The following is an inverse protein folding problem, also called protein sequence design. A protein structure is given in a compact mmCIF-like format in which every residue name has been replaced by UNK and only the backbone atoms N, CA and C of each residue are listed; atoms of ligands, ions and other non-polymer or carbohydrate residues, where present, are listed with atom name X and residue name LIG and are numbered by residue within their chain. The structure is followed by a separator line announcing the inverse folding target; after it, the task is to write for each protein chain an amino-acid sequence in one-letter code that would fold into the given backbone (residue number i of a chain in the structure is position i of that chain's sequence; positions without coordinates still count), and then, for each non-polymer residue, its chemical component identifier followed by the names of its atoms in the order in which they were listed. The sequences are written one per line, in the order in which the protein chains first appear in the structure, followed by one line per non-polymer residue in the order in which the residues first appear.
data_IF_443486990108
#
_entry.id   IF_443486990108
#
_cell.length_a   1.000
_cell.length_b   1.000
_cell.length_c   1.000
_cell.angle_alpha   90.00
_cell.angle_beta   90.00
_cell.angle_gamma   90.00
#
_symmetry.space_group_name_H-M   'P 1'
#
loop_
_entity.id
_entity.type
_entity.pdbx_description
1 polymer ?
#
# COMPACT_ATOMS: atom_id res chain seq x y z
N UNK A 1 10.11 18.07 10.68
CA UNK A 1 9.76 16.79 10.38
C UNK A 1 9.02 16.35 11.32
N UNK A 2 8.04 15.13 10.71
CA UNK A 2 7.59 14.58 11.64
C UNK A 2 7.75 13.80 12.82
N UNK A 3 7.50 13.79 13.98
CA UNK A 3 7.89 12.79 14.95
C UNK A 3 7.43 11.01 14.54
N UNK A 4 8.42 10.37 15.24
CA UNK A 4 8.35 8.73 14.50
C UNK A 4 7.36 8.09 15.23
N UNK A 5 6.52 9.02 16.21
CA UNK A 5 5.49 8.56 17.06
C UNK A 5 4.35 8.94 16.28
N UNK A 6 4.26 9.95 15.86
CA UNK A 6 3.22 10.42 14.90
C UNK A 6 3.13 9.32 13.59
N UNK A 7 4.51 9.02 12.84
CA UNK A 7 4.48 8.36 11.48
C UNK A 7 3.62 6.50 12.47
N UNK A 8 4.04 6.21 12.73
CA UNK A 8 3.82 5.22 13.29
C UNK A 8 2.31 4.40 12.98
N UNK A 9 1.17 5.58 13.93
CA UNK A 9 0.06 4.81 13.97
C UNK A 9 -1.13 5.88 12.47
N UNK A 10 0.18 6.36 11.62
CA UNK A 10 -0.37 6.82 10.66
C UNK A 10 -1.19 5.55 9.52
N UNK A 11 -0.46 4.58 9.23
CA UNK A 11 -0.84 3.50 8.58
C UNK A 11 -2.71 2.42 8.80
N UNK A 12 -2.20 2.39 9.91
CA UNK A 12 -3.28 1.66 10.90
C UNK A 12 -4.49 1.49 10.40
N UNK A 13 -4.87 2.55 10.20
CA UNK A 13 -6.68 2.60 9.18
C UNK A 13 -6.38 2.06 8.02
N UNK A 14 -5.41 2.23 7.75
CA UNK A 14 -5.49 1.32 5.83
C UNK A 14 -4.95 -0.46 5.78
N UNK A 15 -3.85 -0.38 6.93
CA UNK A 15 -4.06 -1.70 7.45
C UNK A 15 -5.32 -2.50 7.61
N UNK A 16 -6.16 -2.01 8.24
CA UNK A 16 -7.20 -2.45 8.59
C UNK A 16 -8.65 -2.40 7.80
N UNK A 17 -8.24 -1.35 6.79
CA UNK A 17 -9.01 -1.37 5.77
C UNK A 17 -8.72 -2.93 4.75
N UNK A 18 -7.62 -3.02 4.88
CA UNK A 18 -6.54 -4.28 3.76
C UNK A 18 -6.81 -5.69 4.50
N UNK A 19 -6.89 -5.30 5.64
CA UNK A 19 -7.62 -7.17 6.44
C UNK A 19 -9.30 -7.10 6.20
N UNK A 20 -10.04 -6.09 6.27
CA UNK A 20 -11.57 -6.14 5.44
C UNK A 20 -11.75 -6.24 4.16
N UNK A 21 -10.50 -6.07 3.18
CA UNK A 21 -10.17 -6.67 1.81
C UNK A 21 -10.33 -7.96 1.88
N UNK A 22 -9.30 -8.52 2.71
CA UNK A 22 -8.83 -9.93 2.51
C UNK A 22 -10.07 -10.81 3.15
N UNK A 23 -10.39 -10.64 4.40
CA UNK A 23 -11.49 -11.51 5.01
C UNK A 23 -12.51 -11.48 3.87
N UNK A 24 -13.10 -10.52 2.86
CA UNK A 24 -13.99 -10.67 2.24
C UNK A 24 -13.86 -11.17 0.77
N UNK A 25 -12.58 -11.21 0.32
CA UNK A 25 -12.10 -12.11 -0.37
C UNK A 25 -11.73 -13.39 0.28
N UNK A 26 -11.12 -14.13 1.05
CA UNK A 26 -11.79 -15.33 1.43
C UNK A 26 -12.75 -15.79 1.57
N UNK A 27 -13.99 -15.23 2.02
CA UNK A 27 -15.07 -15.22 2.21
C UNK A 27 -15.57 -15.70 1.08
N UNK A 28 -15.22 -14.88 -0.33
CA UNK A 28 -16.04 -15.51 -1.71
C UNK A 28 -15.11 -16.66 -2.14
N UNK A 29 -13.63 -16.85 -2.23
CA UNK A 29 -13.60 -17.90 -2.13
C UNK A 29 -13.23 -19.63 -1.47
N UNK A 30 -13.83 -19.28 -0.10
CA UNK A 30 -14.65 -19.90 0.57
C UNK A 30 -15.88 -20.48 0.10
N UNK A 31 -16.49 -19.89 -0.35
CA UNK A 31 -18.28 -19.77 -0.83
C UNK A 31 -18.13 -20.55 -2.31
N UNK A 32 -17.02 -19.92 -3.20
CA UNK A 32 -16.86 -20.80 -4.50
C UNK A 32 -16.41 -22.71 -4.20
N UNK A 33 -15.23 -22.40 -3.48
CA UNK A 33 -14.98 -23.79 -3.29
C UNK A 33 -15.87 -24.70 -2.68
N UNK A 34 -16.69 -24.06 -1.66
CA UNK A 34 -17.69 -25.16 -1.15
C UNK A 34 -18.99 -25.62 -2.14
N UNK A 35 -19.06 -24.70 -3.11
CA UNK A 35 -20.02 -25.00 -4.72
C UNK A 35 -19.68 -26.14 -5.66
N UNK A 36 -18.40 -26.62 -4.85
CA UNK A 36 -17.65 -27.61 -5.80
C UNK A 36 -18.08 -29.29 -5.95
N UNK A 37 -19.37 -29.27 -5.28
CA UNK A 37 -19.91 -30.35 -5.12
C UNK A 37 -20.53 -31.41 -6.20
N UNK A 38 -19.64 -32.19 -6.90
CA UNK A 38 -20.02 -32.85 -7.99
C UNK A 38 -19.12 -32.72 -9.34
N UNK A 39 -18.44 -32.43 -9.38
CA UNK A 39 -17.79 -32.05 -10.70
C UNK A 39 -16.89 -33.40 -11.28
N UNK A 40 -17.06 -34.11 -12.28
CA UNK A 40 -16.77 -35.71 -12.05
C UNK A 40 -16.11 -35.21 -13.99
N UNK A 41 -16.37 -34.81 -14.73
CA UNK A 41 -15.73 -35.58 -15.78
C UNK A 41 -14.61 -34.50 -16.44
N UNK A 42 -13.41 -34.24 -16.93
CA UNK A 42 -12.47 -33.30 -17.24
C UNK A 42 -12.57 -32.00 -17.90
N UNK A 43 -14.04 -32.13 -18.88
CA UNK A 43 -14.38 -31.30 -19.49
C UNK A 43 -15.12 -30.10 -18.45
N UNK A 44 -15.99 -31.04 -18.03
CA UNK A 44 -16.73 -30.49 -17.47
C UNK A 44 -15.93 -29.39 -15.85
N UNK A 45 -15.26 -30.09 -15.59
CA UNK A 45 -14.35 -29.62 -14.27
C UNK A 45 -13.54 -28.95 -15.14
N UNK A 46 -12.68 -28.19 -16.19
CA UNK A 46 -11.92 -27.13 -16.98
C UNK A 46 -13.00 -25.88 -17.15
N UNK A 47 -14.17 -26.16 -17.66
CA UNK A 47 -15.65 -25.48 -17.81
C UNK A 47 -15.82 -24.98 -16.62
N UNK A 48 -16.01 -25.22 -15.29
CA UNK A 48 -16.24 -24.86 -14.12
C UNK A 48 -15.30 -24.10 -13.11
N UNK A 49 -14.01 -24.46 -13.79
CA UNK A 49 -12.77 -24.13 -13.30
C UNK A 49 -12.57 -22.54 -13.68
N UNK A 50 -12.81 -22.17 -15.58
CA UNK A 50 -12.92 -21.05 -16.20
C UNK A 50 -13.87 -20.47 -15.35
N UNK A 51 -14.29 -20.48 -15.43
CA UNK A 51 -16.02 -20.13 -15.01
C UNK A 51 -15.70 -19.03 -13.66
N UNK A 52 -15.28 -20.30 -12.52
CA UNK A 52 -15.34 -19.77 -10.95
C UNK A 52 -14.10 -18.31 -10.98
N UNK A 53 -12.87 -18.65 -11.96
CA UNK A 53 -11.74 -17.73 -11.94
C UNK A 53 -12.32 -16.99 -12.40
N UNK A 54 -13.00 -16.79 -13.87
CA UNK A 54 -13.33 -15.48 -14.08
C UNK A 54 -14.10 -14.50 -13.32
N UNK A 55 -15.49 -15.35 -12.29
CA UNK A 55 -16.69 -15.04 -11.84
C UNK A 55 -15.16 -14.15 -10.62
N UNK A 56 -14.50 -14.79 -9.41
CA UNK A 56 -13.62 -14.42 -8.79
C UNK A 56 -13.03 -12.94 -9.03
N UNK A 57 -12.23 -13.33 -10.14
CA UNK A 57 -11.75 -12.19 -11.22
C UNK A 57 -12.26 -10.76 -10.86
N UNK A 58 -13.81 -10.96 -11.31
CA UNK A 58 -14.41 -9.70 -11.39
C UNK A 58 -15.39 -9.55 -9.99
N UNK A 59 -15.26 -10.42 -9.16
CA UNK A 59 -15.58 -9.56 -7.51
C UNK A 59 -14.58 -9.13 -6.82
N UNK A 60 -13.38 -9.54 -7.17
CA UNK A 60 -12.59 -8.75 -6.57
C UNK A 60 -12.06 -7.79 -7.32
N UNK A 61 -12.37 -7.44 -8.78
CA UNK A 61 -12.28 -6.25 -9.13
C UNK A 61 -13.66 -5.00 -8.34
N UNK A 62 -14.53 -5.65 -8.24
CA UNK A 62 -15.56 -4.88 -7.76
C UNK A 62 -14.82 -4.43 -6.16
N UNK A 63 -14.72 -5.37 -5.79
CA UNK A 63 -14.57 -5.62 -4.50
C UNK A 63 -13.28 -4.43 -4.23
N UNK A 64 -12.49 -4.63 -5.17
CA UNK A 64 -11.07 -3.39 -5.02
C UNK A 64 -11.59 -2.11 -4.93
N UNK A 65 -12.17 -1.83 -6.39
CA UNK A 65 -12.76 -0.72 -6.57
C UNK A 65 -13.54 -0.19 -5.63
N UNK A 66 -14.56 -0.44 -5.21
CA UNK A 66 -15.12 -0.32 -4.14
C UNK A 66 -14.23 0.24 -2.86
N UNK A 67 -12.90 -0.52 -2.19
CA UNK A 67 -12.49 0.18 -1.61
C UNK A 67 -10.65 1.12 -1.59
N UNK A 68 -10.96 1.05 -2.88
CA UNK A 68 -9.79 2.26 -3.44
C UNK A 68 -10.52 3.50 -3.75
N UNK A 69 -11.54 3.22 -3.77
CA UNK A 69 -12.46 4.63 -3.59
C UNK A 69 -12.72 5.41 -2.05
N UNK A 70 -12.83 4.28 -1.37
CA UNK A 70 -12.69 4.95 -0.16
C UNK A 70 -11.33 5.41 0.52
N UNK A 71 -10.45 4.48 -0.40
CA UNK A 71 -8.59 4.87 0.38
C UNK A 71 -8.25 5.82 -0.71
N UNK A 72 -8.55 6.28 -1.21
CA UNK A 72 -8.37 7.56 -2.08
C UNK A 72 -8.44 9.31 -1.33
N UNK A 73 -10.18 9.09 -0.79
CA UNK A 73 -10.39 10.06 0.40
C UNK A 73 -9.44 10.10 1.30
N UNK A 74 -9.24 8.88 1.79
CA UNK A 74 -9.05 8.71 3.21
C UNK A 74 -7.08 9.15 2.98
N UNK A 75 -6.48 8.96 1.60
CA UNK A 75 -5.34 9.30 1.79
C UNK A 75 -5.09 10.80 1.01
N UNK A 76 -5.35 11.03 0.57
CA UNK A 76 -5.77 12.55 1.07
C UNK A 76 -5.97 13.72 1.94
N UNK A 77 -7.28 13.05 3.01
CA UNK A 77 -6.93 13.54 4.62
C UNK A 77 -5.98 13.13 4.92
N UNK A 78 -5.08 12.29 5.27
CA UNK A 78 -4.31 11.94 6.21
C UNK A 78 -2.88 12.49 5.24
N UNK A 79 -2.85 12.77 4.34
CA UNK A 79 -1.97 13.60 3.64
C UNK A 79 -1.75 15.05 4.00
N UNK A 80 -3.41 15.45 4.31
CA UNK A 80 -3.67 16.81 4.55
C UNK A 80 -2.99 17.11 6.03
N UNK A 81 -3.65 16.12 7.01
CA UNK A 81 -3.08 15.95 8.29
C UNK A 81 -2.18 16.33 8.32
N UNK A 82 -0.84 15.24 8.02
CA UNK A 82 0.56 15.47 7.95
C UNK A 82 1.13 16.64 7.50
N UNK A 83 0.38 17.46 6.37
CA UNK A 83 0.82 18.42 5.98
C UNK A 83 0.81 19.35 6.44
N UNK A 84 -0.03 19.46 7.14
CA UNK A 84 -0.06 20.90 7.85
C UNK A 84 0.34 21.01 9.25
N UNK A 85 0.67 19.20 9.84
CA UNK A 85 1.45 19.23 11.26
C UNK A 85 3.43 19.68 10.63
N UNK A 86 3.50 19.12 9.84
CA UNK A 86 4.63 19.18 9.15
C UNK A 86 4.86 20.95 8.77
N UNK A 87 4.37 21.40 8.26
CA UNK A 87 4.50 22.77 7.80
C UNK A 87 4.64 23.80 9.52
N UNK A 88 2.73 23.60 10.12
CA UNK A 88 3.35 24.52 11.26
C UNK A 88 4.67 24.00 12.54
N UNK A 89 4.99 22.71 11.97
CA UNK A 89 6.52 22.71 12.57
C UNK A 89 7.57 23.54 11.68
N UNK A 90 7.75 23.25 10.49
CA UNK A 90 8.65 24.06 10.16
C UNK A 90 8.31 25.32 9.75
N UNK A 91 7.18 25.91 10.10
CA UNK A 91 6.82 27.51 9.85
C UNK A 91 7.06 28.11 11.43
N UNK A 92 7.09 27.71 12.22
CA UNK A 92 7.68 27.75 13.87
C UNK A 92 9.36 27.96 14.04
N UNK A 93 9.77 27.58 13.15
CA UNK A 93 11.38 27.63 12.96
C UNK A 93 11.41 29.37 12.42
N UNK A 94 10.51 29.47 11.50
CA UNK A 94 10.44 30.92 10.70
C UNK A 94 10.19 31.85 11.86
N UNK A 95 9.02 31.40 12.20
CA UNK A 95 8.28 32.99 13.32
C UNK A 95 9.77 32.87 14.05
N UNK A 96 10.30 32.29 14.73
CA UNK A 96 11.16 32.16 15.74
C UNK A 96 12.69 33.39 15.17
N UNK A 97 12.73 33.18 14.19
CA UNK A 97 13.47 34.54 13.58
C UNK A 97 13.09 35.72 12.79
N UNK A 98 11.62 35.89 13.20
CA UNK A 98 11.06 37.16 12.33
C UNK A 98 10.79 37.28 11.50
N UNK A 99 10.38 35.65 10.58
CA UNK A 99 10.17 35.74 9.33
C UNK A 99 8.54 35.32 9.35
N UNK A 100 7.54 35.84 8.21
CA UNK A 100 6.61 35.47 7.97
C UNK A 100 6.19 34.52 7.06
N UNK A 101 6.42 33.39 7.14
CA UNK A 101 5.92 32.83 5.99
C UNK A 101 4.04 33.09 5.52
N UNK A 102 3.64 32.58 4.50
CA UNK A 102 2.99 32.65 4.13
C UNK A 102 2.05 31.57 4.65
N UNK A 103 0.66 31.67 5.13
CA UNK A 103 -0.23 30.30 5.77
C UNK A 103 -0.01 28.81 4.74
N UNK A 104 -0.11 28.06 5.25
CA UNK A 104 -0.24 26.66 4.66
C UNK A 104 -1.42 26.83 3.07
N UNK A 105 -2.50 27.17 4.10
CA UNK A 105 -3.61 26.92 3.01
C UNK A 105 -3.81 27.99 1.76
N UNK A 106 -3.22 29.05 2.24
CA UNK A 106 -3.19 30.13 1.07
C UNK A 106 -1.91 30.23 0.39
N UNK A 107 -1.28 29.50 0.29
CA UNK A 107 -0.05 28.71 -0.58
C UNK A 107 -0.42 27.90 -1.83
N UNK A 108 -0.97 28.59 -3.37
CA UNK A 108 -1.03 27.64 -4.04
C UNK A 108 0.12 26.78 -4.28
N UNK A 109 1.25 27.09 -4.77
CA UNK A 109 2.43 26.08 -4.21
C UNK A 109 2.08 24.98 -3.81
N UNK A 110 1.85 25.26 -2.94
CA UNK A 110 1.66 24.29 -1.53
C UNK A 110 0.90 23.28 -1.43
N UNK A 111 -0.41 23.94 -1.59
CA UNK A 111 -1.45 23.03 -1.84
C UNK A 111 -1.64 22.17 -3.65
N UNK A 112 -0.93 22.52 -4.50
CA UNK A 112 -0.63 21.99 -5.92
C UNK A 112 0.36 20.58 -5.62
N UNK A 113 1.14 20.96 -4.66
CA UNK A 113 2.65 19.42 -3.84
C UNK A 113 1.57 18.85 -3.09
N UNK A 114 1.31 19.21 -2.28
CA UNK A 114 -0.23 18.37 -1.55
C UNK A 114 -1.08 17.29 -2.54
N UNK A 115 -1.64 18.10 -3.52
CA UNK A 115 -2.27 17.08 -4.17
C UNK A 115 -1.50 16.41 -5.35
N UNK A 116 -0.51 17.14 -5.68
CA UNK A 116 0.50 15.82 -6.21
C UNK A 116 0.88 14.72 -5.59
N UNK A 117 1.27 14.90 -4.24
CA UNK A 117 1.55 13.72 -3.29
C UNK A 117 0.49 12.67 -3.07
N UNK A 118 -1.37 13.28 -2.83
CA UNK A 118 -2.20 12.66 -3.07
C UNK A 118 -2.66 11.69 -3.70
N UNK A 119 -2.15 12.01 -5.25
CA UNK A 119 -2.32 11.46 -6.76
C UNK A 119 -1.25 10.69 -6.46
N UNK A 120 0.11 10.86 -5.89
CA UNK A 120 1.20 9.55 -6.52
C UNK A 120 0.80 8.16 -5.55
N UNK A 121 0.45 9.03 -4.30
CA UNK A 121 0.44 8.05 -3.25
C UNK A 121 -1.07 7.19 -3.35
N UNK A 122 -2.28 7.57 -3.79
CA UNK A 122 -3.43 6.62 -4.23
C UNK A 122 -2.81 5.82 -5.37
N UNK A 123 -2.07 6.09 -6.36
CA UNK A 123 -1.65 5.77 -7.13
C UNK A 123 -1.01 3.95 -7.25
N UNK A 124 0.29 4.55 -5.85
CA UNK A 124 1.12 3.51 -5.40
C UNK A 124 -0.16 2.59 -5.05
N UNK A 125 -0.92 2.97 -4.08
CA UNK A 125 -2.15 1.88 -3.47
C UNK A 125 -2.72 1.33 -4.39
N UNK A 126 -3.26 2.21 -5.40
CA UNK A 126 -3.99 1.31 -6.13
C UNK A 126 -3.21 0.03 -7.06
N UNK A 127 -1.84 0.12 -7.62
CA UNK A 127 -1.11 -0.92 -7.37
C UNK A 127 -0.82 -2.13 -6.86
N UNK A 128 -0.47 -1.30 -5.89
CA UNK A 128 -0.16 -2.56 -4.64
C UNK A 128 -1.92 -2.95 -4.27
N UNK A 129 -2.72 -2.74 -4.33
CA UNK A 129 -4.34 -3.65 -4.79
C UNK A 129 -4.58 -4.43 -6.22
N UNK A 130 -3.64 -4.11 -7.31
CA UNK A 130 -4.04 -4.81 -8.67
C UNK A 130 -3.23 -5.54 -8.32
N UNK A 131 -1.93 -5.86 -7.74
CA UNK A 131 -1.27 -6.84 -7.47
C UNK A 131 -1.69 -7.85 -6.74
N UNK A 132 -2.45 -7.43 -5.59
CA UNK A 132 -2.59 -8.35 -4.66
C UNK A 132 -4.07 -9.26 -5.22
N UNK A 133 -4.79 -8.39 -6.39
CA UNK A 133 -6.12 -8.91 -7.00
C UNK A 133 -5.30 -10.47 -8.27
N UNK A 134 -4.26 -10.11 -8.53
CA UNK A 134 -3.42 -10.71 -9.76
C UNK A 134 -3.13 -11.81 -8.95
N UNK A 135 -2.44 -12.08 -7.67
CA UNK A 135 -1.87 -12.79 -7.04
C UNK A 135 -2.70 -13.94 -6.24
N UNK A 136 -4.07 -13.24 -5.39
CA UNK A 136 -5.06 -14.05 -5.06
C UNK A 136 -5.80 -14.97 -6.56
N UNK A 137 -5.79 -14.00 -7.82
CA UNK A 137 -6.60 -15.17 -8.41
C UNK A 137 -5.50 -15.92 -9.05
N UNK A 138 -4.69 -15.51 -9.16
CA UNK A 138 -3.22 -16.69 -9.75
C UNK A 138 -3.06 -18.27 -8.54
N UNK A 139 -3.36 -18.10 -7.03
CA UNK A 139 -3.22 -18.63 -6.39
C UNK A 139 -4.55 -19.64 -6.17
N UNK A 140 -5.75 -19.05 -6.07
CA UNK A 140 -6.73 -19.75 -6.50
C UNK A 140 -7.03 -20.70 -7.59
N UNK A 141 -6.64 -20.39 -8.94
CA UNK A 141 -6.36 -21.18 -9.78
C UNK A 141 -5.57 -22.57 -9.40
N UNK A 142 -4.27 -22.54 -9.11
CA UNK A 142 -3.27 -23.41 -8.45
C UNK A 142 -3.75 -24.13 -7.78
N UNK A 143 -4.55 -23.24 -6.66
CA UNK A 143 -5.08 -24.29 -5.99
C UNK A 143 -6.41 -25.46 -6.03
N UNK A 144 -6.75 -24.66 -6.98
CA UNK A 144 -7.95 -25.73 -7.80
C UNK A 144 -7.65 -26.72 -8.50
N UNK A 145 -6.47 -26.21 -9.08
CA UNK A 145 -6.07 -27.42 -9.82
C UNK A 145 -5.22 -28.80 -9.04
N UNK A 146 -4.86 -28.18 -7.96
CA UNK A 146 -4.02 -29.13 -7.10
C UNK A 146 -5.28 -29.58 -6.07
N UNK A 147 -6.10 -29.19 -5.99
CA UNK A 147 -7.37 -30.16 -5.56
C UNK A 147 -7.94 -31.24 -6.16
N UNK A 148 -8.38 -31.16 -7.61
CA UNK A 148 -9.04 -31.54 -8.38
C UNK A 148 -7.92 -32.76 -8.48
N UNK A 149 -6.39 -32.72 -8.90
CA UNK A 149 -5.20 -33.80 -8.96
C UNK A 149 -5.50 -35.03 -7.66
N UNK A 150 -5.66 -34.04 -6.51
CA UNK A 150 -5.88 -34.91 -5.20
C UNK A 150 -6.98 -35.78 -5.58
N UNK A 151 -8.06 -35.09 -5.86
CA UNK A 151 -9.21 -36.15 -6.22
C UNK A 151 -9.57 -36.89 -7.23
N UNK A 152 -9.25 -36.60 -8.17
CA UNK A 152 -9.28 -37.02 -9.67
C UNK A 152 -8.51 -38.58 -9.25
N UNK A 153 -7.34 -38.89 -8.57
CA UNK A 153 -6.03 -39.58 -8.94
C UNK A 153 -6.58 -40.30 -7.27
N UNK A 154 -7.80 -40.42 -6.70
CA UNK A 154 -8.38 -40.54 -5.44
C UNK A 154 -7.32 -41.00 -4.13
N UNK A 155 -6.35 -39.97 -3.94
CA UNK A 155 -5.43 -39.81 -2.87
C UNK A 155 -6.03 -39.18 -1.91
N UNK A 156 -7.17 -38.18 -2.12
CA UNK A 156 -8.02 -37.42 -1.00
C UNK A 156 -9.57 -37.64 -1.23
N UNK A 157 -10.27 -37.89 -0.34
CA UNK A 157 -11.46 -37.65 -0.55
C UNK A 157 -11.95 -36.05 -0.39
N UNK A 158 -13.12 -35.67 -1.31
CA UNK A 158 -13.22 -34.35 -1.08
C UNK A 158 -13.76 -33.54 -0.25
N UNK A 159 -14.18 -33.85 1.13
CA UNK A 159 -14.11 -32.93 2.24
C UNK A 159 -12.36 -32.05 2.47
N UNK A 160 -11.86 -33.34 2.51
CA UNK A 160 -9.77 -33.24 3.06
C UNK A 160 -9.70 -32.58 1.76
N UNK A 161 -9.95 -32.59 0.54
CA UNK A 161 -9.11 -32.05 0.06
C UNK A 161 -9.37 -30.41 -0.09
N UNK A 162 -10.75 -30.40 -0.28
CA UNK A 162 -11.31 -29.01 0.17
C UNK A 162 -11.05 -28.04 1.08
N UNK A 163 -10.55 -28.61 2.35
CA UNK A 163 -10.42 -27.87 3.36
C UNK A 163 -8.80 -27.51 3.15
N UNK A 164 -7.55 -28.49 2.51
CA UNK A 164 -6.44 -28.26 2.52
C UNK A 164 -6.61 -27.14 1.56
N UNK A 165 -7.04 -26.99 0.66
CA UNK A 165 -7.05 -26.33 -0.30
C UNK A 165 -7.44 -24.39 0.31
N UNK A 166 -8.54 -24.51 1.21
CA UNK A 166 -8.59 -23.62 1.79
C UNK A 166 -7.69 -22.89 2.92
N UNK A 167 -7.28 -23.94 3.40
CA UNK A 167 -5.77 -23.76 4.14
C UNK A 167 -4.86 -23.29 3.24
N UNK A 168 -4.56 -23.82 2.37
CA UNK A 168 -3.44 -23.23 1.30
C UNK A 168 -3.55 -21.58 0.93
N UNK A 169 -4.94 -21.51 0.84
CA UNK A 169 -5.41 -20.32 0.03
C UNK A 169 -5.10 -19.01 1.22
N UNK A 170 -5.53 -19.67 2.44
CA UNK A 170 -5.71 -18.71 3.71
C UNK A 170 -4.35 -18.35 4.27
N UNK A 171 -3.09 -19.00 3.80
CA UNK A 171 -1.83 -18.61 4.21
C UNK A 171 -1.08 -18.05 2.89
N UNK A 172 -1.29 -18.46 1.59
CA UNK A 172 -0.47 -18.02 0.75
C UNK A 172 -1.67 -16.33 0.15
N UNK A 173 -2.54 -15.88 0.97
CA UNK A 173 -3.13 -14.77 0.25
C UNK A 173 -2.62 -13.44 1.86
N UNK A 174 -1.49 -14.28 2.40
CA UNK A 174 -1.10 -13.17 3.57
C UNK A 174 0.05 -12.23 2.69
N UNK A 175 0.60 -12.46 1.87
CA UNK A 175 1.86 -12.06 0.68
C UNK A 175 1.35 -11.08 -0.15
N UNK A 176 1.88 -10.11 -0.56
CA UNK A 176 1.96 -9.39 -2.05
C UNK A 176 3.59 -10.10 -2.62
N UNK A 177 2.87 -11.07 -3.71
CA UNK A 177 4.72 -10.66 -4.88
C UNK A 177 4.81 -9.99 -5.76
N UNK A 178 6.13 -9.11 -5.54
CA UNK A 178 6.38 -8.42 -6.51
C UNK A 178 7.23 -8.98 -7.59
N UNK A 179 7.40 -8.02 -8.95
CA UNK A 179 8.18 -9.15 -10.18
C UNK A 179 9.21 -9.25 -10.07
N UNK A 180 9.69 -8.78 -9.21
CA UNK A 180 11.10 -9.21 -8.87
C UNK A 180 11.50 -10.19 -7.73
N UNK A 181 10.06 -10.97 -7.22
CA UNK A 181 10.09 -12.32 -6.93
C UNK A 181 9.93 -12.24 -5.43
N UNK A 182 10.37 -11.00 -5.52
CA UNK A 182 10.03 -10.20 -2.97
C UNK A 182 8.66 -10.28 -2.76
N UNK A 183 8.84 -10.68 -1.48
CA UNK A 183 7.47 -11.28 -0.83
C UNK A 183 7.58 -10.45 0.00
N UNK A 184 6.09 -9.14 0.45
CA UNK A 184 5.93 -8.70 1.69
C UNK A 184 4.69 -8.90 2.16
N UNK A 185 4.55 -8.88 3.66
CA UNK A 185 3.18 -9.45 4.02
C UNK A 185 2.30 -8.27 3.51
N UNK A 186 1.26 -8.04 3.61
CA UNK A 186 0.29 -7.34 2.80
C UNK A 186 0.44 -5.77 4.49
N UNK A 187 0.74 -6.26 5.32
CA UNK A 187 0.82 -5.08 6.29
C UNK A 187 1.56 -4.20 6.25
N UNK A 188 2.57 -5.05 5.85
CA UNK A 188 3.93 -4.55 5.35
C UNK A 188 4.39 -3.78 4.20
N UNK A 189 3.19 -4.22 3.11
CA UNK A 189 3.39 -3.49 1.80
C UNK A 189 2.75 -2.29 1.85
N UNK A 190 1.01 -2.25 2.53
CA UNK A 190 0.48 -1.27 3.11
C UNK A 190 1.28 -0.28 4.33
N UNK A 191 1.92 -0.40 4.89
CA UNK A 191 2.17 0.67 5.93
C UNK A 191 3.77 1.29 4.86
N UNK A 192 3.98 0.45 4.41
CA UNK A 192 5.52 1.00 3.33
C UNK A 192 4.39 2.18 2.09
N UNK A 193 3.54 1.69 2.05
CA UNK A 193 2.47 2.87 0.56
C UNK A 193 2.25 4.20 1.49
N UNK A 194 1.59 4.23 2.40
CA UNK A 194 1.54 5.22 3.35
C UNK A 194 2.24 5.99 4.05
N UNK A 195 3.49 4.75 4.33
CA UNK A 195 4.59 6.22 5.03
C UNK A 195 5.44 6.81 4.09
N UNK A 196 6.04 6.18 2.97
CA UNK A 196 6.52 6.60 1.71
C UNK A 196 5.70 7.59 1.00
N UNK A 197 4.41 7.62 0.73
CA UNK A 197 3.83 9.26 0.64
C UNK A 197 3.96 10.02 1.23
N UNK A 198 3.97 9.86 2.83
CA UNK A 198 3.57 10.81 3.65
C UNK A 198 4.78 11.68 3.89
N UNK A 199 5.99 10.72 3.97
CA UNK A 199 7.58 11.12 3.91
C UNK A 199 8.04 12.12 2.58
N UNK A 200 7.26 11.50 1.67
CA UNK A 200 7.61 12.13 0.05
C UNK A 200 6.97 13.38 0.11
N UNK A 201 5.79 13.42 0.47
CA UNK A 201 4.86 14.71 0.48
C UNK A 201 5.77 15.63 1.10
N UNK A 202 5.53 15.56 2.61
CA UNK A 202 6.40 16.76 3.67
C UNK A 202 7.16 16.85 3.43
N UNK A 203 8.23 16.15 2.67
CA UNK A 203 9.96 16.16 1.94
C UNK A 203 9.80 17.89 1.20
N UNK A 204 8.64 17.15 0.25
CA UNK A 204 8.86 18.29 -0.93
C UNK A 204 7.87 19.64 -0.48
N UNK A 205 7.06 19.53 0.68
CA UNK A 205 6.86 20.87 0.59
C UNK A 205 8.00 21.66 1.97
N UNK A 206 8.20 20.59 2.74
CA UNK A 206 9.06 21.31 3.54
C UNK A 206 10.62 22.13 2.54
N UNK A 207 10.81 21.17 1.92
CA UNK A 207 11.51 21.80 0.72
C UNK A 207 10.99 22.72 -0.14
N UNK A 208 10.23 23.38 -0.65
CA UNK A 208 9.46 24.45 -1.28
C UNK A 208 9.12 25.24 0.07
N UNK A 209 8.80 25.59 1.15
CA UNK A 209 8.77 26.31 1.91
C UNK A 209 10.38 26.93 2.30
N UNK A 210 11.16 25.93 2.36
CA UNK A 210 12.54 26.57 2.29
C UNK A 210 13.11 27.36 0.99
N UNK A 211 12.30 27.05 -0.16
CA UNK A 211 12.54 28.06 -1.31
C UNK A 211 11.72 29.84 -0.89
N UNK A 212 10.74 29.61 -0.60
CA UNK A 212 9.56 30.75 -0.36
C UNK A 212 10.39 31.90 0.53
N UNK A 213 11.05 30.82 1.59
CA UNK A 213 11.53 31.72 2.73
C UNK A 213 13.10 32.08 2.35
N UNK A 214 14.19 32.07 0.95
CA UNK A 214 15.03 32.42 0.85
C UNK A 214 16.02 31.20 1.08
N UNK A 215 15.89 30.38 1.90
CA UNK A 215 16.94 29.83 2.39
C UNK A 215 18.02 28.75 1.57
N UNK A 216 18.79 29.07 1.82
CA UNK A 216 20.56 28.66 0.65
C UNK A 216 20.84 27.13 1.41
N UNK A 217 20.61 26.59 2.81
CA UNK A 217 21.04 25.22 2.91
C UNK A 217 20.24 25.00 4.25
N UNK A 218 20.46 23.48 3.78
CA UNK A 218 19.42 22.71 4.45
C UNK A 218 20.38 21.26 5.18
N UNK A 219 20.24 20.74 6.41
CA UNK A 219 20.57 20.08 6.83
C UNK A 219 19.64 19.14 7.05
N UNK A 220 20.55 17.59 6.51
CA UNK A 220 20.18 16.60 6.20
C UNK A 220 19.75 16.00 8.49
N UNK A 221 18.88 15.46 8.58
CA UNK A 221 18.55 14.62 9.97
C UNK A 221 19.59 13.62 9.85
N UNK A 222 20.68 13.70 11.64
CA UNK A 222 20.42 12.11 11.38
C UNK A 222 20.12 11.31 13.18
N UNK A 223 20.01 9.80 12.39
CA UNK A 223 19.09 9.28 13.39
C UNK A 223 19.85 7.59 13.24
N UNK A 224 19.47 7.59 14.65
CA UNK A 224 20.49 5.77 14.78
C UNK A 224 19.83 4.90 13.60
N UNK A 225 20.27 3.54 13.45
CA UNK A 225 19.87 2.21 12.19
C UNK A 225 20.27 2.99 11.23
N UNK A 226 20.58 3.82 10.53
CA UNK A 226 20.69 4.42 9.29
C UNK A 226 21.60 2.83 8.64
N UNK A 227 21.02 3.13 7.39
CA UNK A 227 21.90 1.81 6.43
C UNK A 227 23.24 3.22 5.89
N UNK A 228 24.45 2.08 6.09
CA UNK A 228 25.86 2.56 5.53
C UNK A 228 25.93 3.41 4.24
N UNK A 229 25.11 3.28 3.23
CA UNK A 229 25.15 3.92 2.25
C UNK A 229 24.36 5.53 2.60
N UNK A 230 23.28 5.46 4.08
CA UNK A 230 22.51 6.81 4.33
C UNK A 230 23.37 7.13 5.09
N UNK A 231 24.20 6.74 5.93
CA UNK A 231 25.22 7.66 7.16
C UNK A 231 26.13 8.61 6.43
N UNK A 232 26.74 8.34 4.90
CA UNK A 232 27.66 9.23 4.87
C UNK A 232 27.04 10.55 4.18
N UNK A 233 25.81 10.87 4.54
CA UNK A 233 25.09 11.87 3.65
C UNK A 233 23.98 12.58 5.82
N UNK A 234 23.96 11.93 6.50
CA UNK A 234 23.19 12.00 7.43
C UNK A 234 23.73 13.54 8.50
N UNK A 235 23.36 14.42 8.69
CA UNK A 235 23.75 15.10 9.81
C UNK A 235 24.54 16.50 9.11
N UNK A 236 24.84 16.34 7.73
CA UNK A 236 25.55 17.46 6.66
C UNK A 236 25.08 17.94 6.42
N UNK A 237 25.35 19.53 5.90
CA UNK A 237 24.43 20.55 5.64
C UNK A 237 24.95 20.51 3.90
N UNK A 238 24.05 20.79 3.02
CA UNK A 238 24.04 20.75 1.74
C UNK A 238 23.47 22.24 1.45
N UNK A 239 23.92 22.59 0.00
CA UNK A 239 22.88 23.95 -0.77
C UNK A 239 21.83 23.84 -1.38
N UNK A 240 21.16 24.39 -1.08
CA UNK A 240 20.03 24.37 -2.37
C UNK A 240 19.76 24.93 -3.66
N UNK A 241 19.39 24.37 -4.40
CA UNK A 241 20.06 25.11 -5.61
C UNK A 241 21.20 25.50 -6.30
N UNK A 242 22.05 24.22 -6.45
CA UNK A 242 23.88 24.70 -6.98
C UNK A 242 24.49 25.96 -6.42
N UNK A 243 23.96 26.30 -5.18
CA UNK A 243 25.21 27.19 -3.91
C UNK A 243 25.94 25.43 -3.85
N UNK A 244 27.25 25.87 -3.77
CA UNK A 244 28.60 25.10 -3.53
C UNK A 244 28.86 25.74 -2.15
N UNK A 245 28.73 25.33 -0.88
CA UNK A 245 29.68 24.86 0.21
C UNK A 245 31.26 25.94 -0.63
#
# INVERSE_FOLDING_TARGET
MLPPSYLDQMPDAFVQLWQQVEDDILRDVARRIGKMDKVTPTANWQLWRYQQTEALRNDVVKLLAKYTGKSETAIRKLLLQAATEAMEREDAIYYHYDLEPTPFEDSATLNNLLDAGARQTAGTWKNLTATTANTVTGQFERTLDAAWAKVSTGAFDYKTAVKQTVDSLADGMKFVTYPTGHQDSIEVAARRCILTGVNQTCAKLQLERARQMNVRYVQVTAHGGARPSHAEWQGKIYALNGFHL
#
